data_IF_424237929467
#
_entry.id   IF_424237929467
#
_cell.length_a   1.000
_cell.length_b   1.000
_cell.length_c   1.000
_cell.angle_alpha   90.00
_cell.angle_beta   90.00
_cell.angle_gamma   90.00
#
_symmetry.space_group_name_H-M   'P 1'
#
loop_
_entity.id
_entity.type
_entity.pdbx_description
1 polymer ?
#
# COMPACT_ATOMS: atom_id res chain seq x y z
N UNK A 1 12.66 -12.89 6.35
CA UNK A 1 11.42 -12.51 5.35
C UNK A 1 10.32 -13.36 5.36
N UNK A 2 8.97 -12.75 5.65
CA UNK A 2 7.83 -14.15 5.62
C UNK A 2 7.22 -13.48 4.00
N UNK A 3 7.00 -14.90 3.85
CA UNK A 3 6.28 -14.81 2.21
C UNK A 3 4.59 -15.19 2.75
N UNK A 4 3.98 -15.07 1.76
CA UNK A 4 2.71 -15.42 1.30
C UNK A 4 2.39 -16.73 1.33
N UNK A 5 1.34 -17.76 1.71
CA UNK A 5 1.44 -18.92 1.60
C UNK A 5 1.07 -19.13 -0.09
N UNK A 6 0.60 -18.71 -1.18
CA UNK A 6 0.68 -18.46 -2.02
C UNK A 6 1.08 -18.70 -3.45
N UNK A 7 2.34 -18.39 -2.88
CA UNK A 7 3.75 -17.30 -3.97
C UNK A 7 4.58 -18.51 -3.41
N UNK A 8 5.27 -19.36 -3.92
CA UNK A 8 6.61 -20.04 -3.21
C UNK A 8 7.60 -19.35 -3.99
N UNK A 9 7.51 -18.75 -5.19
CA UNK A 9 8.25 -18.19 -5.89
C UNK A 9 8.21 -16.58 -5.28
N UNK A 10 8.35 -15.99 -3.93
CA UNK A 10 7.49 -14.66 -3.77
C UNK A 10 8.85 -13.59 -4.39
N UNK A 11 10.15 -14.05 -4.84
CA UNK A 11 11.03 -12.91 -5.22
C UNK A 11 11.60 -13.48 -6.80
N UNK A 12 11.96 -12.62 -7.19
CA UNK A 12 12.86 -12.66 -8.41
C UNK A 12 14.09 -11.40 -8.49
N UNK A 13 14.84 -11.83 -8.97
CA UNK A 13 16.01 -10.96 -9.82
C UNK A 13 16.21 -10.76 -11.00
N UNK A 14 16.42 -9.64 -10.98
CA UNK A 14 17.52 -8.92 -12.63
C UNK A 14 18.91 -8.25 -12.55
N UNK A 15 19.60 -8.73 -13.40
CA UNK A 15 20.83 -8.07 -13.33
C UNK A 15 20.94 -7.03 -14.65
N UNK A 16 21.76 -6.00 -13.63
CA UNK A 16 21.67 -5.23 -14.94
C UNK A 16 23.82 -4.86 -15.32
N UNK A 17 24.62 -5.21 -16.17
CA UNK A 17 25.68 -4.95 -16.21
C UNK A 17 25.97 -3.53 -16.37
N UNK A 18 25.32 -2.78 -16.95
CA UNK A 18 25.35 -1.20 -16.57
C UNK A 18 25.20 -0.58 -15.26
N UNK A 19 26.07 -0.27 -14.52
CA UNK A 19 26.35 0.56 -13.49
C UNK A 19 25.41 1.76 -13.51
N UNK A 20 24.49 2.27 -12.21
CA UNK A 20 24.38 4.06 -12.33
C UNK A 20 25.77 4.84 -12.50
N UNK A 21 25.34 6.01 -12.92
CA UNK A 21 26.41 7.35 -12.91
C UNK A 21 26.89 7.43 -11.25
N UNK A 22 28.24 6.95 -11.38
CA UNK A 22 29.08 7.66 -10.04
C UNK A 22 29.30 6.43 -9.03
N UNK A 23 28.55 5.30 -9.21
CA UNK A 23 28.84 4.16 -8.66
C UNK A 23 29.32 2.84 -9.01
N UNK A 24 30.25 2.17 -8.20
CA UNK A 24 30.86 1.11 -9.09
C UNK A 24 29.66 0.05 -9.36
N UNK A 25 28.76 -0.32 -7.91
CA UNK A 25 27.30 -1.38 -7.98
C UNK A 25 26.35 -0.31 -7.41
N UNK A 26 25.19 -1.03 -7.68
CA UNK A 26 23.76 -0.97 -6.76
C UNK A 26 23.36 -2.08 -6.66
N UNK A 27 22.39 -1.58 -5.65
CA UNK A 27 21.07 -3.00 -5.82
C UNK A 27 19.80 -2.22 -5.32
N UNK A 28 19.05 -2.24 -6.63
CA UNK A 28 17.51 -1.65 -6.04
C UNK A 28 16.71 -3.30 -5.18
N UNK A 29 15.35 -2.84 -4.58
CA UNK A 29 15.00 -3.96 -4.28
C UNK A 29 13.38 -3.16 -4.45
N UNK A 30 12.39 -4.03 -4.94
CA UNK A 30 11.30 -3.65 -4.89
C UNK A 30 10.67 -4.44 -4.25
N UNK A 31 9.69 -4.36 -3.35
CA UNK A 31 8.68 -5.11 -2.00
C UNK A 31 7.38 -4.56 -1.89
N UNK A 32 6.71 -5.77 -2.28
CA UNK A 32 5.29 -5.34 -2.45
C UNK A 32 4.85 -6.19 -0.91
N UNK A 33 4.78 -5.38 0.25
CA UNK A 33 4.46 -5.72 1.84
C UNK A 33 3.16 -4.85 2.11
N UNK A 34 2.23 -5.91 2.80
CA UNK A 34 1.24 -5.59 3.59
C UNK A 34 1.44 -4.43 5.11
N UNK A 35 2.49 -3.56 4.99
CA UNK A 35 3.00 -2.92 5.59
C UNK A 35 2.34 -1.47 5.18
N UNK A 36 2.39 -1.46 3.74
CA UNK A 36 2.16 -0.13 3.11
C UNK A 36 0.37 0.12 3.62
N UNK A 37 -0.32 -0.17 4.36
CA UNK A 37 -1.26 -0.04 4.97
C UNK A 37 -1.66 1.06 6.09
N UNK A 38 -0.14 1.23 6.38
CA UNK A 38 0.07 2.18 7.15
C UNK A 38 0.13 3.40 6.63
N UNK A 39 1.17 3.63 5.27
CA UNK A 39 1.36 4.47 4.83
C UNK A 39 -0.13 5.40 4.67
N UNK A 40 -0.65 4.22 3.93
CA UNK A 40 -2.46 4.33 3.64
C UNK A 40 -3.27 4.98 5.14
N UNK A 41 -2.85 4.41 6.34
CA UNK A 41 -4.04 5.20 7.63
C UNK A 41 -3.13 6.30 7.77
N UNK A 42 -2.10 6.88 7.61
CA UNK A 42 -1.32 8.13 7.76
C UNK A 42 -1.80 9.04 6.41
N UNK A 43 -2.18 8.60 5.72
CA UNK A 43 -2.83 9.63 4.15
C UNK A 43 -4.21 10.03 4.46
N UNK A 44 -5.15 8.95 4.84
CA UNK A 44 -6.07 8.99 5.45
C UNK A 44 -6.41 9.75 6.84
N UNK A 45 -5.81 9.86 7.28
CA UNK A 45 -5.66 10.96 8.84
C UNK A 45 -5.24 11.90 8.45
N UNK A 46 -4.29 12.62 7.60
CA UNK A 46 -3.97 13.73 6.94
C UNK A 46 -5.35 14.67 6.24
N UNK A 47 -5.79 13.29 5.33
CA UNK A 47 -6.89 14.12 4.09
C UNK A 47 -8.37 14.50 5.42
N UNK A 48 -8.00 13.06 6.55
CA UNK A 48 -9.68 13.75 7.17
C UNK A 48 -8.99 15.00 8.01
N UNK A 49 -8.13 15.53 8.18
CA UNK A 49 -7.79 16.44 9.53
C UNK A 49 -8.04 17.74 7.95
N UNK A 50 -7.46 17.87 7.42
CA UNK A 50 -7.70 19.15 5.95
C UNK A 50 -9.39 18.90 5.34
N UNK A 51 -10.03 17.92 5.06
CA UNK A 51 -11.23 18.05 4.66
C UNK A 51 -12.12 18.67 5.51
N UNK A 52 -12.15 17.88 6.75
CA UNK A 52 -12.89 18.56 8.34
C UNK A 52 -12.98 19.87 7.72
N UNK A 53 -11.39 20.40 8.35
CA UNK A 53 -11.31 21.99 7.88
C UNK A 53 -11.64 22.98 6.23
N UNK A 54 -12.44 22.34 5.68
CA UNK A 54 -12.86 22.20 4.26
C UNK A 54 -11.61 23.24 3.47
N UNK A 55 -10.18 22.85 4.03
CA UNK A 55 -9.10 23.45 3.76
C UNK A 55 -9.39 22.86 2.03
N UNK A 56 -8.69 24.22 1.33
CA UNK A 56 -8.37 23.67 -0.24
C UNK A 56 -9.67 23.26 -1.04
N UNK A 57 -10.71 22.81 -0.40
CA UNK A 57 -11.80 22.22 -1.06
C UNK A 57 -12.23 22.65 -2.55
N UNK A 58 -12.57 23.98 -2.49
CA UNK A 58 -13.22 24.93 -3.22
C UNK A 58 -12.56 24.69 -4.55
N UNK A 59 -11.27 24.47 -4.49
CA UNK A 59 -10.41 24.40 -6.27
C UNK A 59 -10.81 23.64 -6.47
N UNK A 60 -11.45 21.97 -5.89
CA UNK A 60 -11.83 20.71 -6.68
C UNK A 60 -12.84 20.85 -6.89
N UNK A 61 -14.03 21.72 -6.37
CA UNK A 61 -15.26 21.61 -6.63
C UNK A 61 -15.88 21.99 -7.92
N UNK A 62 -15.65 22.57 -8.56
CA UNK A 62 -15.32 22.97 -10.11
C UNK A 62 -15.35 21.43 -10.77
N UNK A 63 -14.87 20.28 -10.90
CA UNK A 63 -14.39 19.45 -11.41
C UNK A 63 -14.97 18.38 -10.60
N UNK A 64 -15.50 17.82 -9.35
CA UNK A 64 -15.63 17.03 -8.32
C UNK A 64 -16.62 17.26 -7.57
N UNK A 65 -17.77 16.83 -7.41
CA UNK A 65 -18.64 16.68 -6.09
C UNK A 65 -18.05 16.17 -4.90
N UNK A 66 -18.46 16.66 -3.84
CA UNK A 66 -18.42 16.78 -2.32
C UNK A 66 -18.44 15.20 -2.30
N UNK A 67 -19.23 14.73 -2.74
CA UNK A 67 -19.67 12.92 -2.63
C UNK A 67 -18.53 12.07 -3.28
N UNK A 68 -17.81 12.81 -3.89
CA UNK A 68 -16.44 12.11 -4.77
C UNK A 68 -15.06 12.20 -3.76
N UNK A 69 -14.84 13.12 -3.02
CA UNK A 69 -13.90 13.19 -1.64
C UNK A 69 -14.41 12.35 -0.75
N UNK A 70 -15.54 12.29 -0.34
CA UNK A 70 -16.20 11.04 0.73
C UNK A 70 -15.99 9.50 0.16
N UNK A 71 -16.43 9.15 -1.44
CA UNK A 71 -16.52 7.91 -2.03
C UNK A 71 -15.18 7.25 -1.77
N UNK A 72 -14.24 8.30 -1.82
CA UNK A 72 -12.38 8.32 -2.25
C UNK A 72 -11.65 7.52 -1.13
N UNK A 73 -12.13 8.53 0.25
CA UNK A 73 -12.10 8.33 1.63
C UNK A 73 -12.55 6.85 1.73
N UNK A 74 -13.33 6.53 1.65
CA UNK A 74 -14.25 4.92 1.78
C UNK A 74 -13.48 3.69 0.94
N UNK A 75 -12.92 4.37 -0.35
CA UNK A 75 -11.93 3.08 -0.95
C UNK A 75 -10.85 2.97 -0.11
N UNK A 76 -9.98 4.11 0.18
CA UNK A 76 -8.68 4.11 0.78
C UNK A 76 -9.33 3.06 2.24
N UNK A 77 -10.21 3.50 2.95
CA UNK A 77 -10.66 2.58 4.33
C UNK A 77 -10.74 1.02 3.94
N UNK A 78 -11.32 0.83 2.66
CA UNK A 78 -11.46 -0.66 2.35
C UNK A 78 -10.39 -1.12 1.93
N UNK A 79 -9.24 -0.69 0.97
CA UNK A 79 -8.12 -1.14 0.71
C UNK A 79 -7.56 -1.04 2.07
N UNK A 80 -7.24 -0.33 3.06
CA UNK A 80 -6.49 -0.26 4.46
C UNK A 80 -7.27 -1.92 4.97
N UNK A 81 -8.31 -2.11 5.24
CA UNK A 81 -8.71 -3.68 5.72
C UNK A 81 -8.51 -4.42 5.00
N UNK A 82 -8.36 -4.33 3.20
CA UNK A 82 -7.73 -5.93 2.52
C UNK A 82 -6.90 -6.24 3.09
N UNK A 83 -5.59 -4.70 2.86
CA UNK A 83 -4.44 -5.55 3.80
C UNK A 83 -4.43 -6.18 4.85
N UNK A 84 -5.04 -5.80 6.07
CA UNK A 84 -5.73 -5.91 7.51
C UNK A 84 -6.00 -7.43 7.38
N UNK A 85 -6.66 -8.14 6.28
CA UNK A 85 -7.65 -8.97 6.53
C UNK A 85 -6.18 -10.10 5.56
N UNK A 86 -5.41 -9.38 4.52
CA UNK A 86 -4.37 -10.46 4.03
C UNK A 86 -3.81 -10.96 5.03
N UNK A 87 -3.12 -10.05 5.92
CA UNK A 87 -1.69 -10.03 7.32
C UNK A 87 -2.27 -11.31 8.02
N UNK A 88 -3.70 -10.76 8.32
CA UNK A 88 -4.36 -11.90 9.47
C UNK A 88 -4.52 -13.64 9.04
N UNK A 89 -4.81 -13.23 7.33
CA UNK A 89 -4.88 -14.80 6.91
C UNK A 89 -3.89 -15.35 6.52
N UNK A 90 -2.91 -14.85 5.89
CA UNK A 90 -1.30 -15.69 5.59
C UNK A 90 -0.80 -15.56 6.49
N UNK A 91 -1.19 -15.97 7.87
CA UNK A 91 -0.14 -16.72 8.79
C UNK A 91 -0.72 -17.80 9.60
N UNK A 92 -1.89 -17.93 9.04
CA UNK A 92 -3.16 -19.51 9.15
C UNK A 92 -1.94 -20.43 8.39
N UNK A 93 -1.02 -21.20 9.38
CA UNK A 93 -1.21 -22.96 9.01
C UNK A 93 -2.25 -23.55 9.32
N UNK A 94 -3.22 -24.29 9.10
CA UNK A 94 -3.76 -25.07 9.53
C UNK A 94 -3.00 -26.45 9.23
N UNK A 95 -3.11 -26.90 10.86
CA UNK A 95 -2.20 -28.00 11.18
C UNK A 95 -2.66 -29.34 10.69
N UNK A 96 -2.54 -29.81 9.58
CA UNK A 96 -2.71 -30.80 9.12
C UNK A 96 -2.78 -31.95 9.57
N UNK A 97 -3.02 -32.77 9.96
CA UNK A 97 -2.60 -33.81 10.89
C UNK A 97 -1.65 -34.96 10.18
N UNK A 98 -0.32 -35.72 11.07
CA UNK A 98 -0.10 -36.89 10.73
C UNK A 98 0.82 -37.53 12.03
#
# INVERSE_FOLDING_TARGET
MKFVRWNEDGWKIGLCVVPPNGLPYSLLTLANHTCIKETFIELKERFTTLYRRKAHVHHYTDHIELADFEQARENLNQLIEEYKHIEKTSGLVESTEN
#
